data_IF_584427386083
#
_entry.id   IF_584427386083
#
_cell.length_a   1.000
_cell.length_b   1.000
_cell.length_c   1.000
_cell.angle_alpha   90.00
_cell.angle_beta   90.00
_cell.angle_gamma   90.00
#
_symmetry.space_group_name_H-M   'P 1'
#
loop_
_entity.id
_entity.type
_entity.pdbx_description
1 polymer ?
#
# COMPACT_ATOMS: atom_id res chain seq x y z
N UNK A 1 12.93 -13.27 -12.94
CA UNK A 1 12.85 -12.30 -13.56
C UNK A 1 14.18 -11.75 -12.69
N UNK A 2 15.48 -10.94 -13.19
CA UNK A 2 16.37 -10.62 -12.58
C UNK A 2 15.80 -8.88 -12.64
N UNK A 3 15.77 -8.69 -11.16
CA UNK A 3 15.44 -7.16 -10.62
C UNK A 3 16.88 -6.29 -10.46
N UNK A 4 18.19 -6.96 -10.19
CA UNK A 4 19.41 -6.56 -10.15
C UNK A 4 19.58 -5.20 -10.87
N UNK A 5 18.98 -5.02 -11.75
CA UNK A 5 19.21 -3.93 -12.69
C UNK A 5 18.37 -2.39 -12.16
N UNK A 6 17.14 -3.01 -11.83
CA UNK A 6 15.94 -2.08 -11.23
C UNK A 6 16.63 -1.59 -9.64
N UNK A 7 16.71 -2.83 -9.34
CA UNK A 7 17.57 -2.18 -7.67
C UNK A 7 18.49 -1.14 -7.76
N UNK A 8 19.68 -1.25 -8.78
CA UNK A 8 20.87 -0.59 -9.00
C UNK A 8 20.19 0.50 -9.73
N UNK A 9 19.38 0.79 -10.66
CA UNK A 9 18.67 2.02 -11.35
C UNK A 9 17.99 3.05 -10.27
N UNK A 10 17.27 2.34 -9.04
CA UNK A 10 16.57 2.83 -8.30
C UNK A 10 17.63 3.40 -7.02
N UNK A 11 18.61 2.53 -6.66
CA UNK A 11 19.79 2.77 -5.74
C UNK A 11 20.36 4.35 -6.13
N UNK A 12 20.64 4.45 -7.39
CA UNK A 12 21.37 5.61 -8.30
C UNK A 12 20.57 6.60 -7.98
N UNK A 13 19.25 6.71 -8.26
CA UNK A 13 18.28 7.66 -8.01
C UNK A 13 18.33 8.27 -6.87
N UNK A 14 18.29 7.47 -5.46
CA UNK A 14 17.98 7.24 -4.55
C UNK A 14 19.42 8.29 -3.72
N UNK A 15 19.97 8.22 -4.46
CA UNK A 15 21.78 8.59 -3.71
C UNK A 15 21.85 9.50 -4.41
N UNK A 16 21.82 10.08 -5.43
CA UNK A 16 21.66 10.91 -6.34
C UNK A 16 20.46 12.60 -5.84
N UNK A 17 19.18 12.11 -4.84
CA UNK A 17 18.19 12.77 -4.80
C UNK A 17 18.63 13.67 -3.68
N UNK A 18 17.67 14.91 -3.71
CA UNK A 18 18.17 15.98 -2.60
C UNK A 18 17.51 15.18 -1.30
N UNK A 19 18.30 15.88 -0.16
CA UNK A 19 17.64 15.80 1.35
C UNK A 19 17.03 16.83 1.74
N UNK A 20 17.35 18.03 0.81
CA UNK A 20 16.23 19.32 1.34
C UNK A 20 15.08 19.67 1.64
N UNK A 21 14.45 20.34 2.44
CA UNK A 21 12.93 20.32 2.39
C UNK A 21 12.30 21.06 1.21
N UNK A 22 11.48 19.77 0.68
CA UNK A 22 10.72 19.98 0.09
C UNK A 22 9.99 20.98 -0.56
N UNK A 23 10.19 21.53 -1.47
CA UNK A 23 9.07 22.53 -1.95
C UNK A 23 8.12 22.25 -2.64
N UNK A 24 6.99 22.40 -1.92
CA UNK A 24 5.21 21.84 -1.51
C UNK A 24 4.31 23.45 -2.13
N UNK A 25 3.77 23.06 -2.82
CA UNK A 25 2.72 23.82 -3.57
C UNK A 25 1.78 24.56 -3.01
N UNK A 26 1.48 24.09 -1.91
CA UNK A 26 0.18 24.54 -1.32
C UNK A 26 0.29 24.20 0.43
N UNK A 27 0.24 26.04 0.62
CA UNK A 27 0.30 25.94 2.34
C UNK A 27 -1.12 26.49 2.83
N UNK A 28 -1.33 26.07 3.88
CA UNK A 28 -2.62 26.32 4.69
C UNK A 28 -2.42 27.41 6.15
N UNK A 29 -3.06 28.36 6.16
CA UNK A 29 -3.30 29.24 7.30
C UNK A 29 -3.82 28.39 8.55
N UNK A 30 -3.80 28.63 9.36
CA UNK A 30 -4.59 28.42 10.87
C UNK A 30 -6.25 28.24 11.02
N UNK A 31 -6.29 29.52 10.45
CA UNK A 31 -7.59 29.79 9.60
C UNK A 31 -8.28 28.63 9.33
N UNK A 32 -8.00 28.35 7.64
CA UNK A 32 -8.19 27.59 6.92
C UNK A 32 -8.16 25.90 7.51
N UNK A 33 -7.01 25.32 8.55
CA UNK A 33 -7.17 24.34 9.06
C UNK A 33 -8.19 24.34 9.96
N UNK A 34 -8.67 25.49 10.80
CA UNK A 34 -9.68 25.18 11.58
C UNK A 34 -11.02 25.03 11.25
N UNK A 35 -11.11 25.47 9.79
CA UNK A 35 -12.58 25.48 9.04
C UNK A 35 -12.76 23.62 8.28
N UNK A 36 -11.11 23.14 7.69
CA UNK A 36 -11.26 22.06 7.72
C UNK A 36 -11.52 21.16 8.57
N UNK A 37 -10.94 21.33 10.19
CA UNK A 37 -11.19 20.44 10.88
C UNK A 37 -12.59 20.74 11.64
N UNK A 38 -13.18 21.37 11.50
CA UNK A 38 -14.61 21.36 11.91
C UNK A 38 -15.48 21.19 10.92
N UNK A 39 -15.26 20.79 9.37
CA UNK A 39 -15.61 20.21 9.06
C UNK A 39 -15.32 18.36 8.63
N UNK A 40 -14.49 18.25 8.95
CA UNK A 40 -13.79 16.65 9.38
C UNK A 40 -14.48 16.05 10.64
N UNK A 41 -14.65 16.82 11.36
CA UNK A 41 -15.12 16.11 13.06
C UNK A 41 -16.97 16.66 12.22
N UNK A 42 -17.07 17.28 12.24
CA UNK A 42 -19.08 17.29 11.70
C UNK A 42 -19.29 15.58 10.42
N UNK A 43 -18.79 15.48 9.68
CA UNK A 43 -18.63 14.51 9.01
C UNK A 43 -18.40 13.14 9.62
N UNK A 44 -17.80 13.16 10.45
CA UNK A 44 -17.07 12.09 11.52
C UNK A 44 -18.39 12.11 12.91
N UNK A 45 -18.47 12.77 13.12
CA UNK A 45 -19.73 12.89 14.50
C UNK A 45 -21.01 12.29 13.80
N UNK A 46 -21.40 12.60 12.47
CA UNK A 46 -22.55 12.47 11.85
C UNK A 46 -22.43 10.77 11.48
N UNK A 47 -21.21 10.22 11.27
CA UNK A 47 -21.07 9.10 10.65
C UNK A 47 -21.14 7.80 11.87
N UNK A 48 -20.55 8.54 13.22
CA UNK A 48 -20.75 7.96 14.74
C UNK A 48 -22.24 7.90 14.97
N UNK A 49 -23.48 8.70 14.74
CA UNK A 49 -24.48 9.01 15.02
C UNK A 49 -25.20 7.49 14.49
N UNK A 50 -25.11 7.61 12.67
CA UNK A 50 -25.84 6.97 11.92
C UNK A 50 -25.30 5.26 12.63
N UNK A 51 -24.12 4.88 13.17
CA UNK A 51 -23.99 3.58 13.96
C UNK A 51 -24.55 3.11 14.81
N UNK A 52 -24.48 4.55 15.91
CA UNK A 52 -25.02 4.20 17.25
C UNK A 52 -26.48 3.82 16.72
N UNK A 53 -27.35 4.56 16.16
CA UNK A 53 -28.90 4.04 15.83
C UNK A 53 -29.10 2.77 15.36
N UNK A 54 -27.80 1.80 14.99
CA UNK A 54 -28.10 0.59 14.76
C UNK A 54 -28.78 0.44 12.91
N UNK A 55 -28.59 1.59 12.31
CA UNK A 55 -28.95 1.91 10.92
C UNK A 55 -27.97 1.21 10.54
N UNK A 56 -26.96 0.42 10.94
CA UNK A 56 -25.73 -0.23 9.92
C UNK A 56 -26.24 -0.88 8.19
N UNK A 57 -27.52 -1.32 8.71
CA UNK A 57 -28.52 -2.69 7.85
C UNK A 57 -28.92 -1.52 6.58
N UNK A 58 -28.92 -0.55 6.58
CA UNK A 58 -28.77 0.55 5.28
C UNK A 58 -28.27 1.57 5.19
N UNK A 59 -27.00 1.49 5.88
CA UNK A 59 -26.26 2.99 5.01
C UNK A 59 -26.24 3.39 3.86
N UNK A 60 -27.24 4.10 3.53
CA UNK A 60 -27.53 4.96 2.33
C UNK A 60 -26.10 4.93 1.36
N UNK A 61 -25.90 4.59 0.97
CA UNK A 61 -24.34 4.20 0.14
C UNK A 61 -24.31 5.49 -0.83
N UNK A 62 -25.31 5.96 -1.55
CA UNK A 62 -25.09 7.25 -2.02
C UNK A 62 -24.77 8.56 -0.64
N UNK A 63 -25.44 8.50 -0.29
CA UNK A 63 -25.37 9.75 1.22
C UNK A 63 -24.15 9.57 1.37
N UNK A 64 -23.23 8.27 1.65
CA UNK A 64 -21.94 8.33 2.25
C UNK A 64 -20.81 8.45 1.58
N UNK A 65 -20.86 8.46 0.17
CA UNK A 65 -19.92 8.57 -1.26
C UNK A 65 -20.26 10.10 -1.26
N UNK A 66 -21.49 10.73 -1.33
CA UNK A 66 -21.78 12.22 -1.41
C UNK A 66 -20.67 12.72 -0.16
N UNK A 67 -20.90 12.49 1.17
CA UNK A 67 -20.04 13.15 2.18
C UNK A 67 -18.61 12.70 2.14
N UNK A 68 -18.37 11.34 1.79
CA UNK A 68 -17.01 11.15 1.51
C UNK A 68 -16.41 12.20 0.70
N UNK A 69 -17.04 12.61 -0.53
CA UNK A 69 -16.37 12.82 -1.95
C UNK A 69 -16.35 14.63 -1.29
N UNK A 70 -17.64 14.91 -0.30
CA UNK A 70 -17.14 16.51 0.17
C UNK A 70 -15.93 16.19 1.04
N UNK A 71 -15.95 15.32 1.92
CA UNK A 71 -14.95 15.71 2.76
C UNK A 71 -13.00 15.91 2.05
N UNK A 72 -13.30 14.54 0.80
CA UNK A 72 -12.07 14.48 0.13
C UNK A 72 -11.87 15.91 -0.63
N UNK A 73 -12.96 16.11 -0.98
CA UNK A 73 -13.09 18.27 -1.81
C UNK A 73 -12.13 19.36 -0.69
N UNK A 74 -13.28 19.27 0.08
CA UNK A 74 -13.13 20.50 0.93
C UNK A 74 -11.95 20.40 2.08
N UNK A 75 -11.47 19.34 2.77
CA UNK A 75 -10.71 19.11 3.40
C UNK A 75 -9.08 18.71 2.78
N UNK A 76 -8.98 17.82 1.50
CA UNK A 76 -7.92 17.68 0.88
C UNK A 76 -8.24 18.45 -0.23
N UNK A 77 -8.88 19.23 -0.77
CA UNK A 77 -8.53 19.90 -2.01
C UNK A 77 -8.06 18.45 -3.43
N UNK A 78 -8.90 17.66 -2.96
CA UNK A 78 -8.78 16.60 -4.38
C UNK A 78 -9.58 17.40 -5.17
N UNK A 79 -9.53 17.40 -6.59
CA UNK A 79 -10.48 17.48 -7.82
C UNK A 79 -11.54 16.89 -8.34
N UNK A 80 -12.09 17.40 -8.85
CA UNK A 80 -13.91 17.04 -9.05
C UNK A 80 -13.53 15.36 -10.22
N UNK A 81 -12.55 15.81 -10.80
CA UNK A 81 -12.10 14.73 -11.79
C UNK A 81 -11.15 13.63 -11.05
N UNK A 82 -10.60 13.99 -9.89
CA UNK A 82 -10.20 13.00 -9.11
C UNK A 82 -10.99 12.25 -8.45
N UNK A 83 -12.33 12.49 -8.56
CA UNK A 83 -12.90 12.40 -7.16
C UNK A 83 -14.13 11.43 -8.28
N UNK A 84 -14.10 11.69 -9.42
CA UNK A 84 -14.84 10.93 -9.90
C UNK A 84 -14.03 9.64 -10.56
N UNK A 85 -13.01 9.68 -10.90
CA UNK A 85 -11.42 8.44 -10.80
C UNK A 85 -12.07 7.41 -9.51
N UNK A 86 -11.63 8.01 -8.53
CA UNK A 86 -11.65 7.10 -7.15
C UNK A 86 -13.33 7.00 -6.98
N UNK A 87 -14.31 7.63 -6.90
CA UNK A 87 -15.18 7.14 -6.82
C UNK A 87 -16.20 6.62 -7.60
N UNK A 88 -15.38 6.38 -8.75
CA UNK A 88 -16.30 5.56 -9.81
C UNK A 88 -17.24 4.44 -9.55
N UNK A 89 -18.11 3.91 -9.63
CA UNK A 89 -19.28 2.48 -9.33
C UNK A 89 -17.96 1.32 -9.85
N UNK A 90 -17.17 1.30 -10.58
CA UNK A 90 -16.92 0.03 -10.94
C UNK A 90 -15.31 -0.12 -9.63
N UNK A 91 -14.80 0.88 -9.28
CA UNK A 91 -14.25 0.41 -8.03
C UNK A 91 -14.92 0.06 -6.79
N UNK A 92 -15.95 0.15 -6.40
CA UNK A 92 -16.80 -0.14 -5.36
C UNK A 92 -17.82 -1.26 -5.71
N UNK A 93 -17.71 -1.22 -6.81
CA UNK A 93 -18.43 -3.18 -7.47
C UNK A 93 -17.01 -4.00 -7.28
N UNK A 94 -15.99 -3.86 -7.60
CA UNK A 94 -15.19 -4.46 -7.18
C UNK A 94 -14.70 -4.71 -6.51
N UNK A 95 -15.18 -3.88 -5.05
CA UNK A 95 -15.04 -4.01 -3.90
C UNK A 95 -15.81 -5.07 -3.12
N UNK A 96 -17.22 -4.91 -3.57
CA UNK A 96 -18.33 -5.78 -3.30
C UNK A 96 -18.23 -7.34 -4.11
N UNK A 97 -17.79 -7.44 -4.86
CA UNK A 97 -17.13 -8.73 -5.44
C UNK A 97 -16.25 -9.72 -4.81
N UNK A 98 -15.02 -9.03 -4.44
CA UNK A 98 -13.90 -8.90 -3.72
C UNK A 98 -14.51 -9.43 -2.73
N UNK A 99 -15.36 -9.25 -1.88
CA UNK A 99 -15.56 -9.51 -0.12
C UNK A 99 -16.56 -10.75 -0.41
N UNK A 100 -17.57 -10.62 -1.54
CA UNK A 100 -17.90 -12.03 -2.00
C UNK A 100 -17.52 -13.28 -2.15
N UNK A 101 -16.27 -12.39 -3.18
CA UNK A 101 -15.51 -14.34 -3.31
C UNK A 101 -14.52 -14.59 -2.34
N UNK A 102 -14.20 -13.51 -1.87
CA UNK A 102 -12.84 -13.84 -0.46
C UNK A 102 -13.77 -14.74 0.62
N UNK A 103 -15.20 -14.51 0.78
CA UNK A 103 -16.46 -15.11 1.75
C UNK A 103 -16.54 -16.40 1.36
N UNK A 104 -16.91 -16.43 -0.20
CA UNK A 104 -16.98 -18.10 -0.66
C UNK A 104 -15.71 -19.05 -0.76
N UNK A 105 -14.59 -17.89 -0.98
CA UNK A 105 -13.10 -18.93 -1.13
C UNK A 105 -13.16 -19.67 0.34
N UNK A 106 -12.87 -19.31 0.95
CA UNK A 106 -12.57 -19.37 2.85
C UNK A 106 -14.04 -18.55 3.33
N UNK A 107 -14.84 -18.76 4.13
CA UNK A 107 -16.00 -18.49 5.43
C UNK A 107 -15.33 -17.56 6.50
N UNK A 108 -14.31 -18.78 6.63
CA UNK A 108 -13.36 -18.67 7.96
C UNK A 108 -12.51 -17.62 7.83
N UNK A 109 -12.42 -16.26 6.99
CA UNK A 109 -11.63 -15.68 7.08
C UNK A 109 -12.50 -14.56 7.52
N UNK A 110 -11.38 -13.65 8.69
CA UNK A 110 -12.13 -12.78 9.55
C UNK A 110 -12.79 -11.31 8.85
N UNK A 111 -13.13 -10.03 8.68
CA UNK A 111 -13.45 -9.30 8.63
C UNK A 111 -11.96 -8.03 7.90
N UNK A 112 -11.12 -8.66 8.97
CA UNK A 112 -9.67 -7.84 9.16
C UNK A 112 -9.22 -7.90 8.26
N UNK A 113 -8.94 -9.85 8.13
CA UNK A 113 -8.33 -10.24 6.94
C UNK A 113 -8.54 -9.75 5.63
N UNK A 114 -10.13 -10.06 5.23
CA UNK A 114 -10.55 -9.89 3.93
C UNK A 114 -10.05 -8.34 3.48
N UNK A 115 -10.70 -7.47 4.19
CA UNK A 115 -10.18 -5.96 4.57
C UNK A 115 -8.31 -5.74 4.29
N UNK A 116 -7.46 -6.05 4.90
CA UNK A 116 -5.98 -6.33 4.91
C UNK A 116 -6.09 -6.96 2.88
N UNK A 117 -6.52 -8.05 2.58
CA UNK A 117 -6.35 -8.57 1.61
C UNK A 117 -6.73 -7.56 0.03
N UNK A 118 -8.04 -7.17 0.81
CA UNK A 118 -8.43 -5.71 -0.74
C UNK A 118 -8.07 -4.54 -0.47
N UNK A 119 -6.99 -4.38 0.15
CA UNK A 119 -6.11 -2.94 0.34
C UNK A 119 -5.50 -3.33 -1.02
N UNK A 120 -4.97 -4.44 -1.30
CA UNK A 120 -3.70 -5.06 -2.28
C UNK A 120 -4.73 -5.10 -4.23
N UNK A 121 -5.75 -5.54 -4.09
CA UNK A 121 -7.01 -5.38 -4.54
C UNK A 121 -7.41 -3.46 -5.25
N UNK A 122 -6.94 -2.44 -4.53
CA UNK A 122 -7.37 -1.70 -5.16
C UNK A 122 -5.93 -1.18 -5.26
N UNK A 123 -4.96 -1.68 -5.24
CA UNK A 123 -3.54 -1.13 -5.40
C UNK A 123 -3.67 -1.25 -7.32
N UNK A 124 -4.13 -2.76 -7.42
CA UNK A 124 -4.34 -3.19 -8.34
C UNK A 124 -5.56 -2.52 -9.66
N UNK A 125 -6.67 -2.29 -8.89
CA UNK A 125 -7.66 -1.31 -9.26
C UNK A 125 -7.24 0.27 -9.84
N UNK A 126 -6.00 0.81 -9.45
CA UNK A 126 -5.75 2.09 -9.38
C UNK A 126 -4.35 1.23 -10.54
N UNK A 127 -4.24 0.59 -10.91
CA UNK A 127 -2.84 0.24 -12.05
C UNK A 127 -4.07 -0.37 -13.05
N UNK A 128 -4.84 -0.46 -13.24
CA UNK A 128 -6.02 -0.79 -14.14
C UNK A 128 -6.47 0.27 -14.41
N UNK A 129 -6.41 1.58 -14.00
CA UNK A 129 -6.94 2.55 -14.09
C UNK A 129 -5.71 3.39 -15.33
N UNK A 130 -4.05 3.04 -14.85
CA UNK A 130 -3.44 3.79 -15.06
C UNK A 130 -2.63 3.23 -16.46
N UNK A 131 -3.15 1.73 -16.99
CA UNK A 131 -3.55 1.29 -17.81
C UNK A 131 -4.03 1.17 -19.11
N UNK A 132 -5.33 2.08 -18.24
CA UNK A 132 -6.59 2.39 -19.28
C UNK A 132 -7.26 1.09 -19.53
N UNK A 133 -7.28 0.06 -18.83
CA UNK A 133 -8.01 -1.32 -18.65
C UNK A 133 -9.66 -0.79 -17.39
N UNK A 134 -10.05 -2.04 -18.04
CA UNK A 134 -12.07 -1.71 -17.48
C UNK A 134 -11.12 -2.20 -15.82
N UNK A 135 -11.69 -1.54 -14.82
CA UNK A 135 -11.78 -2.10 -13.48
C UNK A 135 -12.61 -3.13 -12.99
N UNK A 136 -12.05 -4.21 -12.59
CA UNK A 136 -12.49 -4.94 -12.60
C UNK A 136 -12.25 -6.28 -11.75
N UNK A 137 -12.71 -6.83 -10.67
CA UNK A 137 -11.90 -8.43 -9.49
C UNK A 137 -11.87 -8.73 -11.32
N UNK A 138 -10.60 -9.92 -11.18
CA UNK A 138 -9.65 -10.90 -11.93
C UNK A 138 -9.48 -11.88 -11.15
N UNK A 139 -9.36 -13.18 -11.60
CA UNK A 139 -9.00 -14.69 -10.47
C UNK A 139 -7.82 -14.28 -10.63
N UNK A 140 -7.01 -13.76 -10.57
CA UNK A 140 -5.63 -13.44 -10.23
C UNK A 140 -5.57 -12.25 -9.08
N UNK A 141 -6.39 -10.77 -9.89
CA UNK A 141 -6.21 -9.84 -8.66
C UNK A 141 -7.02 -10.75 -7.21
N UNK A 142 -8.16 -11.62 -7.15
CA UNK A 142 -8.48 -12.05 -6.14
C UNK A 142 -7.65 -12.79 -5.54
N UNK A 143 -6.83 -13.78 -6.46
CA UNK A 143 -6.21 -15.04 -5.67
C UNK A 143 -4.88 -14.60 -4.98
N UNK A 144 -3.96 -13.07 -5.83
CA UNK A 144 -2.75 -12.88 -4.90
C UNK A 144 -3.36 -12.29 -3.99
N UNK A 145 -4.48 -11.39 -4.07
CA UNK A 145 -4.71 -10.07 -3.14
C UNK A 145 -4.95 -11.57 -1.65
N UNK A 146 -5.40 -12.28 -1.94
CA UNK A 146 -5.65 -13.40 -0.69
C UNK A 146 -4.61 -13.97 -0.34
N UNK A 147 -3.40 -14.25 -1.13
CA UNK A 147 -2.64 -14.71 -0.53
C UNK A 147 -1.95 -14.51 1.04
N UNK A 148 -2.06 -13.10 0.86
CA UNK A 148 -1.22 -12.19 2.19
C UNK A 148 -1.85 -12.95 3.80
N UNK A 149 -2.99 -12.75 3.71
CA UNK A 149 -3.60 -13.71 4.69
C UNK A 149 -3.04 -15.20 5.68
N UNK A 150 -3.20 -16.20 4.28
CA UNK A 150 -2.17 -16.90 4.46
C UNK A 150 -0.48 -17.40 4.32
N UNK A 151 0.01 -16.31 3.82
CA UNK A 151 1.10 -16.30 3.70
C UNK A 151 2.30 -15.40 4.10
N UNK A 152 1.61 -14.16 4.30
CA UNK A 152 2.23 -13.02 5.66
C UNK A 152 2.56 -13.22 6.78
N UNK A 153 0.93 -13.50 7.54
CA UNK A 153 0.86 -13.92 8.48
C UNK A 153 1.70 -14.92 9.11
N UNK A 154 2.08 -15.69 8.84
CA UNK A 154 2.83 -16.57 8.58
C UNK A 154 4.07 -16.04 9.26
N UNK A 155 4.72 -15.47 7.63
CA UNK A 155 5.99 -14.98 8.05
C UNK A 155 6.34 -13.91 8.92
N UNK A 156 5.40 -13.40 9.65
CA UNK A 156 5.14 -12.27 10.02
C UNK A 156 4.92 -12.92 11.92
N UNK A 157 4.39 -13.73 11.88
CA UNK A 157 4.14 -14.02 13.36
C UNK A 157 5.54 -14.92 14.11
N UNK A 158 6.05 -13.80 15.12
CA UNK A 158 6.61 -14.03 15.66
C UNK A 158 7.46 -15.51 17.18
N UNK A 159 5.54 -16.28 16.70
CA UNK A 159 5.64 -17.56 17.46
C UNK A 159 6.48 -18.75 16.27
N UNK A 160 6.53 -18.10 15.46
CA UNK A 160 6.66 -18.96 14.08
C UNK A 160 8.45 -19.39 14.49
N UNK A 161 9.10 -20.68 14.32
CA UNK A 161 10.12 -20.34 14.08
C UNK A 161 10.97 -20.32 12.55
N UNK A 162 12.13 -19.37 13.09
CA UNK A 162 13.16 -19.06 12.01
C UNK A 162 13.04 -20.73 10.47
N UNK A 163 12.86 -21.82 11.19
CA UNK A 163 13.35 -23.04 10.19
C UNK A 163 12.09 -23.59 9.63
N UNK A 164 10.52 -23.23 10.77
CA UNK A 164 9.37 -23.44 9.75
C UNK A 164 9.11 -22.35 8.89
N UNK A 165 9.60 -20.77 9.10
CA UNK A 165 9.10 -20.22 7.93
C UNK A 165 10.54 -20.57 6.84
N UNK A 166 11.65 -20.68 7.22
CA UNK A 166 12.24 -21.17 5.55
C UNK A 166 11.93 -22.34 4.98
N UNK A 167 11.57 -23.29 5.76
CA UNK A 167 10.83 -24.58 5.27
C UNK A 167 9.85 -24.20 4.73
N UNK A 168 8.66 -23.60 4.72
CA UNK A 168 7.53 -23.04 4.30
C UNK A 168 7.60 -22.42 3.11
N UNK A 169 8.88 -20.98 3.24
CA UNK A 169 8.73 -20.42 2.16
C UNK A 169 10.08 -21.35 0.92
N UNK A 170 10.54 -22.11 1.06
CA UNK A 170 10.81 -23.47 0.20
C UNK A 170 9.45 -24.15 -0.68
N UNK A 171 8.73 -24.70 -0.04
CA UNK A 171 7.88 -25.27 -0.64
C UNK A 171 6.67 -24.34 -1.00
N UNK A 172 6.35 -22.94 -1.03
CA UNK A 172 6.23 -21.79 -1.47
C UNK A 172 6.41 -21.34 -2.67
N UNK A 173 8.15 -21.71 -2.46
CA UNK A 173 8.83 -21.46 -4.14
C UNK A 173 8.87 -22.49 -4.78
N UNK A 174 8.27 -23.90 -4.60
CA UNK A 174 8.73 -25.22 -5.43
C UNK A 174 6.70 -24.66 -5.82
N UNK A 175 5.82 -24.64 -5.43
CA UNK A 175 4.97 -24.07 -5.91
C UNK A 175 4.42 -23.11 -6.83
N UNK A 176 4.67 -22.11 -6.69
CA UNK A 176 5.25 -20.84 -7.62
C UNK A 176 6.16 -21.07 -8.78
N UNK A 177 6.92 -22.32 -8.93
CA UNK A 177 7.61 -22.76 -10.17
C UNK A 177 6.96 -23.94 -10.65
N UNK A 178 6.12 -24.40 -10.29
CA UNK A 178 5.34 -25.51 -10.65
C UNK A 178 5.65 -26.84 -10.71
N UNK A 179 6.99 -26.90 -9.25
CA UNK A 179 7.79 -28.21 -9.19
C UNK A 179 7.56 -28.66 -8.63
N UNK A 180 6.57 -28.41 -7.59
CA UNK A 180 6.41 -29.00 -6.11
C UNK A 180 4.87 -28.72 -5.54
N UNK A 181 3.94 -29.34 -5.18
CA UNK A 181 2.87 -28.75 -4.58
C UNK A 181 3.11 -28.20 -2.94
N UNK A 182 1.90 -27.94 -2.18
CA UNK A 182 2.12 -27.55 -1.37
C UNK A 182 2.11 -28.53 -0.10
N UNK A 183 2.00 -28.17 0.97
CA UNK A 183 1.87 -28.85 2.33
C UNK A 183 0.24 -29.31 2.58
N UNK A 184 0.08 -30.57 3.08
CA UNK A 184 -1.23 -31.52 3.22
C UNK A 184 -2.17 -30.16 4.73
N UNK A 185 -1.81 -29.57 5.01
CA UNK A 185 -2.44 -28.07 5.63
C UNK A 185 -3.18 -27.41 5.22
N UNK A 186 -4.34 -27.35 6.08
CA UNK A 186 -5.56 -26.37 5.04
C UNK A 186 -5.19 -24.87 4.40
N UNK A 187 -4.23 -24.24 5.42
CA UNK A 187 -3.52 -23.07 4.92
C UNK A 187 -2.68 -23.49 3.91
N UNK A 188 -1.57 -24.33 3.28
CA UNK A 188 -0.88 -24.75 2.46
C UNK A 188 -1.88 -24.98 1.58
N UNK A 189 -2.90 -25.76 1.27
CA UNK A 189 -3.53 -25.85 0.63
C UNK A 189 -4.65 -24.93 0.05
N UNK A 190 -4.74 -23.63 0.38
CA UNK A 190 -5.12 -22.67 0.15
C UNK A 190 -4.66 -21.53 -0.83
N UNK A 191 -3.10 -21.80 -0.24
CA UNK A 191 -1.90 -21.27 -1.14
C UNK A 191 -2.25 -21.74 -2.50
N UNK A 192 -1.70 -23.27 -2.56
CA UNK A 192 -1.68 -23.85 -3.56
C UNK A 192 -3.35 -23.73 -4.87
N UNK A 193 -4.25 -23.53 -4.13
CA UNK A 193 -5.35 -23.31 -4.98
C UNK A 193 -5.38 -21.85 -5.79
N UNK A 194 -5.06 -21.13 -4.45
CA UNK A 194 -5.00 -19.70 -5.25
C UNK A 194 -3.80 -19.41 -6.24
N UNK A 195 -2.51 -20.24 -6.33
CA UNK A 195 -1.76 -20.39 -6.53
C UNK A 195 -2.45 -21.05 -8.71
N UNK A 196 -2.87 -21.83 -8.52
CA UNK A 196 -3.69 -22.32 -9.09
C UNK A 196 -4.43 -21.91 -9.82
N UNK A 197 -5.12 -20.82 -9.87
CA UNK A 197 -6.08 -19.84 -9.96
C UNK A 197 -5.45 -18.47 -10.90
N UNK A 198 -4.37 -18.15 -10.24
CA UNK A 198 -3.19 -17.68 -11.48
C UNK A 198 -2.61 -18.07 -12.50
N UNK A 199 -2.55 -19.92 -12.27
CA UNK A 199 -1.80 -20.10 -12.69
C UNK A 199 -2.85 -20.75 -14.45
N UNK A 200 -4.18 -20.61 -14.11
CA UNK A 200 -5.36 -21.33 -15.02
C UNK A 200 -5.76 -19.62 -15.80
N UNK A 201 -5.76 -17.96 -15.50
CA UNK A 201 -5.62 -17.13 -16.25
C UNK A 201 -4.55 -17.11 -16.81
N UNK A 202 -3.36 -16.98 -16.04
CA UNK A 202 -2.20 -17.09 -16.76
C UNK A 202 -1.11 -18.23 -16.86
N UNK A 203 -1.51 -19.07 -18.25
CA UNK A 203 -0.65 -20.03 -18.26
C UNK A 203 0.89 -20.08 -18.34
N UNK A 204 1.51 -20.45 -17.96
CA UNK A 204 3.02 -20.32 -17.45
C UNK A 204 3.57 -20.14 -18.91
N UNK A 205 3.51 -21.16 -20.12
CA UNK A 205 3.93 -21.06 -21.11
C UNK A 205 3.87 -19.90 -22.17
N UNK A 206 2.50 -19.49 -21.61
CA UNK A 206 2.27 -17.98 -22.59
C UNK A 206 2.68 -16.42 -22.19
N UNK A 207 2.42 -16.63 -20.52
CA UNK A 207 2.91 -15.42 -19.72
C UNK A 207 4.08 -15.95 -18.93
N UNK A 208 5.24 -16.11 -19.18
CA UNK A 208 6.61 -16.60 -18.21
C UNK A 208 6.51 -15.30 -17.46
N UNK A 209 6.28 -14.16 -17.66
CA UNK A 209 6.89 -12.84 -16.87
C UNK A 209 5.87 -12.92 -15.72
N UNK A 210 4.64 -13.10 -15.98
CA UNK A 210 3.55 -13.14 -14.44
C UNK A 210 4.20 -13.79 -13.45
N UNK A 211 4.67 -15.21 -13.98
CA UNK A 211 5.08 -16.14 -12.63
C UNK A 211 6.63 -16.29 -12.20
N UNK A 212 7.32 -15.30 -13.25
CA UNK A 212 8.58 -14.67 -13.13
C UNK A 212 8.50 -13.95 -11.85
N UNK A 213 7.43 -12.82 -12.06
CA UNK A 213 7.40 -11.56 -11.23
C UNK A 213 6.58 -12.07 -9.50
N UNK A 214 6.06 -13.25 -9.67
CA UNK A 214 5.76 -13.57 -8.47
C UNK A 214 6.81 -14.53 -7.93
N UNK A 215 7.56 -15.52 -8.56
CA UNK A 215 8.87 -15.66 -7.94
C UNK A 215 10.07 -14.60 -7.30
N UNK A 216 10.01 -13.26 -8.17
CA UNK A 216 10.66 -12.38 -8.00
C UNK A 216 10.06 -11.56 -6.32
N UNK A 217 8.92 -11.39 -6.33
CA UNK A 217 8.32 -11.26 -4.84
C UNK A 217 8.46 -12.03 -3.47
N UNK A 218 8.48 -13.07 -4.17
CA UNK A 218 8.52 -14.17 -2.88
C UNK A 218 9.86 -14.36 -2.33
N UNK A 219 10.96 -13.91 -3.59
CA UNK A 219 12.55 -14.38 -3.20
C UNK A 219 13.05 -12.80 -2.28
N UNK A 220 12.16 -11.57 -2.50
CA UNK A 220 12.37 -10.50 -2.34
C UNK A 220 12.08 -10.27 -0.55
N UNK A 221 10.70 -10.88 -0.28
CA UNK A 221 10.03 -11.30 0.30
C UNK A 221 10.75 -12.34 2.00
N UNK A 222 11.03 -13.18 1.14
CA UNK A 222 12.12 -14.15 2.15
C UNK A 222 13.39 -13.21 2.18
N UNK A 223 14.39 -12.97 1.22
CA UNK A 223 15.38 -12.10 1.53
C UNK A 223 15.28 -10.94 2.54
N UNK A 224 14.02 -10.05 2.72
CA UNK A 224 13.97 -9.40 3.56
C UNK A 224 13.87 -10.06 4.83
N UNK A 225 13.21 -10.82 5.57
CA UNK A 225 13.95 -11.81 6.71
C UNK A 225 14.87 -11.44 7.23
N UNK A 226 15.99 -11.18 6.29
CA UNK A 226 17.11 -10.85 6.80
C UNK A 226 17.18 -8.99 7.89
N UNK A 227 16.52 -8.27 7.63
CA UNK A 227 16.20 -6.96 7.90
C UNK A 227 15.22 -7.22 10.12
N UNK A 228 14.84 -8.50 9.83
CA UNK A 228 14.34 -9.14 11.19
C UNK A 228 14.97 -9.51 11.88
N UNK A 229 16.72 -9.50 12.01
CA UNK A 229 17.41 -10.27 12.73
C UNK A 229 17.57 -11.34 12.18
N UNK A 230 17.04 -12.61 11.31
CA UNK A 230 17.27 -13.41 10.56
C UNK A 230 18.95 -13.72 9.89
N UNK A 231 19.74 -14.58 10.43
CA UNK A 231 21.28 -13.69 10.00
C UNK A 231 22.17 -13.32 10.11
N UNK A 232 22.73 -13.02 9.39
CA UNK A 232 23.85 -11.99 9.41
C UNK A 232 23.21 -10.39 9.23
N UNK A 233 23.91 -9.39 9.87
CA UNK A 233 23.16 -8.41 10.02
C UNK A 233 23.54 -7.46 8.75
N UNK A 234 22.62 -6.96 8.03
CA UNK A 234 22.59 -6.54 6.74
C UNK A 234 23.67 -5.01 7.27
N UNK A 235 24.54 -4.81 5.90
CA UNK A 235 24.92 -3.27 5.70
C UNK A 235 23.97 -2.84 5.11
N UNK A 236 24.17 -1.18 5.38
CA UNK A 236 23.43 0.25 5.35
C UNK A 236 23.19 -0.04 3.70
N UNK A 237 23.93 -0.51 3.09
CA UNK A 237 23.62 -0.89 1.42
C UNK A 237 22.65 -1.66 1.22
N UNK A 238 22.73 -2.81 2.12
CA UNK A 238 22.13 -3.80 1.77
C UNK A 238 20.64 -3.86 2.15
N UNK A 239 20.16 -2.56 3.16
CA UNK A 239 18.86 -3.01 3.90
C UNK A 239 18.48 -1.66 2.90
N UNK A 240 19.17 -1.03 2.33
CA UNK A 240 18.33 -0.13 1.13
C UNK A 240 17.89 -1.11 0.07
N UNK A 241 18.92 -1.93 -0.43
CA UNK A 241 18.49 -2.79 -1.79
C UNK A 241 17.75 -4.27 -1.38
N UNK A 242 17.81 -4.23 -0.46
CA UNK A 242 16.61 -5.42 0.15
C UNK A 242 15.06 -4.72 0.78
N UNK A 243 14.97 -3.67 0.92
CA UNK A 243 13.93 -2.87 0.97
C UNK A 243 13.38 -2.40 -0.48
N UNK A 244 13.96 -1.89 -1.21
CA UNK A 244 13.57 -1.80 -2.95
C UNK A 244 13.58 -2.79 -3.17
N UNK A 245 13.93 -3.95 -3.42
CA UNK A 245 13.94 -5.27 -4.06
C UNK A 245 12.14 -5.66 -3.69
N UNK A 246 11.84 -5.65 -2.10
CA UNK A 246 11.23 -6.01 -1.68
C UNK A 246 9.61 -4.80 -2.12
N UNK A 247 9.79 -3.52 -1.83
CA UNK A 247 8.78 -2.65 -2.23
C UNK A 247 8.44 -2.84 -3.75
N UNK A 248 9.71 -2.47 -4.60
CA UNK A 248 10.11 -2.79 -6.16
C UNK A 248 8.80 -4.10 -6.98
N UNK A 249 9.52 -5.25 -6.26
CA UNK A 249 8.77 -6.23 -7.22
C UNK A 249 7.18 -6.77 -6.67
N UNK A 250 6.93 -6.26 -5.45
CA UNK A 250 5.04 -6.03 -4.75
C UNK A 250 4.42 -5.39 -5.73
N UNK A 251 4.52 -4.34 -6.37
CA UNK A 251 3.64 -3.68 -7.21
C UNK A 251 4.12 -3.92 -8.72
N UNK A 252 5.21 -4.25 -8.99
CA UNK A 252 5.78 -4.88 -10.27
C UNK A 252 5.39 -6.27 -10.48
N UNK A 253 4.60 -7.22 -9.60
CA UNK A 253 4.09 -8.48 -9.65
C UNK A 253 2.21 -7.87 -9.89
N UNK A 254 2.10 -7.17 -9.14
CA UNK A 254 0.76 -6.40 -8.81
C UNK A 254 0.25 -6.18 -10.85
N UNK A 255 1.29 -5.42 -11.25
CA UNK A 255 1.21 -5.04 -13.06
C UNK A 255 0.75 -6.14 -13.58
N UNK A 256 1.87 -6.96 -13.34
CA UNK A 256 1.94 -8.18 -13.84
C UNK A 256 0.31 -9.32 -13.68
N UNK A 257 0.06 -9.20 -12.85
CA UNK A 257 -1.34 -10.02 -12.75
C UNK A 257 -2.22 -9.21 -13.26
N UNK A 258 -2.06 -7.59 -13.22
CA UNK A 258 -3.53 -7.15 -13.69
C UNK A 258 -3.20 -6.64 -15.51
N UNK A 259 -2.16 -6.80 -15.63
CA UNK A 259 -2.26 -7.09 -17.77
C UNK A 259 -2.02 -8.22 -18.82
N UNK A 260 -0.97 -8.65 -17.31
CA UNK A 260 -0.25 -10.48 -17.94
C UNK A 260 1.02 -10.01 -19.17
N UNK A 261 1.39 -8.46 -19.73
CA UNK A 261 2.49 -8.35 -20.34
C UNK A 261 2.58 -6.35 -19.45
N UNK A 262 4.05 -6.17 -19.71
CA UNK A 262 4.18 -5.05 -19.29
C UNK A 262 5.05 -4.93 -20.36
N UNK A 263 5.12 -3.27 -20.80
CA UNK A 263 6.58 -2.69 -21.16
C UNK A 263 7.65 -2.38 -20.97
N UNK A 264 8.79 -2.54 -20.87
CA UNK A 264 10.14 -1.97 -19.85
C UNK A 264 9.55 -0.59 -19.17
N UNK A 265 9.19 -0.02 -19.32
CA UNK A 265 8.87 1.32 -19.09
C UNK A 265 8.06 1.43 -18.04
N UNK A 266 6.67 0.73 -18.33
CA UNK A 266 5.95 0.75 -17.31
C UNK A 266 6.10 -0.10 -16.24
N UNK A 267 7.01 -1.41 -16.47
CA UNK A 267 7.48 -1.98 -15.61
C UNK A 267 8.68 -1.63 -14.56
N UNK A 268 9.34 -0.48 -15.01
CA UNK A 268 10.50 0.39 -14.53
C UNK A 268 9.21 1.33 -13.47
N UNK A 269 7.92 1.79 -14.45
CA UNK A 269 7.64 2.33 -13.30
C UNK A 269 6.93 2.39 -12.42
N UNK A 270 6.09 0.61 -12.14
CA UNK A 270 5.65 0.26 -11.55
C UNK A 270 6.52 -0.34 -10.10
N UNK A 271 8.06 -0.52 -10.69
CA UNK A 271 8.47 -1.17 -9.75
C UNK A 271 9.19 0.40 -9.11
N UNK A 272 9.41 1.49 -9.39
CA UNK A 272 9.75 2.52 -8.68
C UNK A 272 8.64 3.13 -7.87
N UNK A 273 7.21 2.90 -8.37
CA UNK A 273 6.12 3.09 -7.32
C UNK A 273 6.08 2.50 -6.39
N UNK A 274 6.54 0.71 -6.54
CA UNK A 274 6.45 0.14 -5.29
C UNK A 274 7.74 0.21 -4.27
N UNK A 275 8.62 0.97 -4.64
CA UNK A 275 9.85 1.12 -4.04
C UNK A 275 9.39 2.64 -2.96
N UNK A 276 8.75 3.41 -3.72
CA UNK A 276 8.16 4.46 -2.65
C UNK A 276 7.55 4.69 -1.96
N UNK A 277 6.12 3.63 -2.21
CA UNK A 277 5.35 3.01 -1.21
C UNK A 277 5.91 2.62 -0.12
N UNK A 278 6.81 1.85 -0.42
CA UNK A 278 7.70 0.62 0.56
C UNK A 278 8.39 1.71 1.64
N UNK A 279 9.27 2.67 0.98
CA UNK A 279 9.32 4.13 1.36
C UNK A 279 8.49 4.93 2.86
N UNK A 280 7.20 4.99 1.90
CA UNK A 280 6.28 6.02 2.92
C UNK A 280 5.91 4.60 3.98
N UNK A 281 5.94 3.29 3.75
CA UNK A 281 5.28 2.25 5.18
C UNK A 281 6.67 2.40 6.13
N UNK A 282 8.03 2.50 5.42
CA UNK A 282 8.74 2.68 6.09
C UNK A 282 8.62 3.68 7.75
N UNK A 283 8.89 4.89 6.94
CA UNK A 283 8.42 5.88 7.53
C UNK A 283 7.04 5.99 8.88
N UNK A 284 5.90 5.19 8.11
CA UNK A 284 4.37 5.31 8.86
C UNK A 284 4.90 4.50 10.39
N UNK A 285 5.83 2.96 10.10
CA UNK A 285 5.75 2.58 10.66
C UNK A 285 6.88 2.41 11.90
N UNK A 286 7.53 3.47 11.93
CA UNK A 286 8.82 3.31 12.45
C UNK A 286 9.11 3.04 13.76
N UNK A 287 7.98 3.34 14.32
CA UNK A 287 7.75 3.17 16.24
C UNK A 287 8.10 1.44 16.09
N UNK A 288 7.16 1.10 15.37
CA UNK A 288 6.74 -0.42 15.42
C UNK A 288 8.33 -1.60 15.32
N UNK A 289 8.77 -0.44 13.78
CA UNK A 289 10.21 -1.18 13.28
C UNK A 289 10.91 -0.78 14.00
N UNK A 290 11.14 0.71 14.83
CA UNK A 290 12.01 0.44 16.01
C UNK A 290 11.94 -0.33 17.40
N UNK A 291 10.57 -0.43 17.49
CA UNK A 291 10.39 -2.04 18.61
C UNK A 291 10.63 -3.09 18.64
N UNK A 292 10.26 -3.33 17.26
CA UNK A 292 10.64 -5.34 16.75
C UNK A 292 12.37 -5.37 16.41
N UNK A 293 13.03 -4.02 16.10
CA UNK A 293 14.20 -4.10 15.64
C UNK A 293 14.30 -4.65 14.21
N UNK A 294 13.26 -4.52 13.45
CA UNK A 294 12.92 -4.37 12.07
C UNK A 294 14.08 -3.40 11.46
N UNK A 295 15.22 -3.80 10.48
CA UNK A 295 16.15 -2.70 10.08
C UNK A 295 15.66 -2.37 8.81
N UNK A 296 15.01 -1.08 8.95
CA UNK A 296 15.27 -0.17 7.31
C UNK A 296 15.62 1.05 7.65
N UNK A 297 15.64 1.42 6.16
CA UNK A 297 16.61 2.85 5.90
C UNK A 297 16.76 4.12 7.28
N UNK A 298 15.34 4.12 7.69
CA UNK A 298 14.82 5.13 8.62
C UNK A 298 14.86 4.42 10.66
N UNK A 299 14.90 2.92 10.75
CA UNK A 299 14.73 3.03 11.38
C UNK A 299 16.37 2.04 11.78
N UNK A 300 17.17 1.93 11.14
CA UNK A 300 18.63 1.92 11.43
C UNK A 300 19.18 2.27 11.84
N UNK A 301 20.25 1.31 12.93
CA UNK A 301 21.43 2.53 13.85
C UNK A 301 22.40 3.39 12.78
N UNK A 302 22.11 4.91 13.45
CA UNK A 302 22.96 5.52 13.47
C UNK A 302 22.22 6.74 11.73
N UNK A 303 20.84 6.56 11.62
CA UNK A 303 20.16 7.29 10.85
C UNK A 303 19.12 8.06 11.87
N UNK A 304 18.91 8.29 12.95
CA UNK A 304 18.07 8.67 14.02
C UNK A 304 18.28 10.27 13.54
N UNK A 305 19.73 10.91 13.68
CA UNK A 305 19.79 12.19 13.14
C UNK A 305 19.73 12.64 12.03
N UNK A 306 19.51 12.21 10.81
CA UNK A 306 19.37 12.06 9.23
C UNK A 306 18.08 11.87 8.98
N UNK A 307 17.07 11.34 9.85
CA UNK A 307 15.41 11.19 9.59
C UNK A 307 14.94 12.31 8.62
N UNK A 308 15.00 13.37 9.05
CA UNK A 308 14.29 14.67 8.44
C UNK A 308 14.84 14.71 6.61
N UNK A 309 16.09 14.83 6.50
CA UNK A 309 16.65 14.44 5.59
C UNK A 309 16.20 13.39 4.60
N UNK A 310 16.14 12.10 5.14
CA UNK A 310 15.72 10.60 4.33
C UNK A 310 14.38 10.78 4.25
N UNK A 311 13.54 11.46 4.90
CA UNK A 311 12.69 11.95 5.05
C UNK A 311 12.23 12.52 3.82
N UNK A 312 12.44 13.73 3.40
CA UNK A 312 12.86 14.84 2.21
C UNK A 312 13.17 14.15 0.87
N UNK A 313 14.38 13.66 0.84
CA UNK A 313 14.91 12.53 -0.08
C UNK A 313 13.79 11.45 -0.44
N UNK A 314 12.70 10.76 0.78
CA UNK A 314 11.26 9.71 -0.14
C UNK A 314 10.44 10.92 -0.60
N UNK A 315 9.91 12.36 -0.69
CA UNK A 315 9.31 13.18 -1.51
C UNK A 315 9.94 13.27 -2.61
N UNK A 316 11.45 13.47 -2.60
CA UNK A 316 12.04 13.71 -3.84
C UNK A 316 12.29 12.86 -4.58
N UNK A 317 12.27 11.20 -4.23
CA UNK A 317 12.37 10.27 -4.86
C UNK A 317 10.54 9.99 -5.34
N UNK A 318 10.24 9.99 -4.94
CA UNK A 318 8.89 9.95 -5.33
C UNK A 318 8.34 10.49 -6.49
N UNK A 319 8.42 11.83 -6.71
CA UNK A 319 8.59 12.87 -7.85
C UNK A 319 8.92 12.56 -8.66
N UNK A 320 10.49 11.90 -8.66
CA UNK A 320 11.55 11.50 -9.61
C UNK A 320 10.77 10.55 -10.08
N UNK A 321 10.21 9.46 -9.94
CA UNK A 321 9.31 8.22 -10.04
C UNK A 321 8.25 8.46 -10.36
N UNK A 322 7.33 9.79 -9.94
CA UNK A 322 6.09 10.09 -11.08
C UNK A 322 6.41 10.54 -12.25
N UNK A 323 7.77 11.07 -12.87
CA UNK A 323 7.70 11.31 -13.82
C UNK A 323 7.24 10.40 -15.13
N UNK A 324 7.66 9.41 -14.74
CA UNK A 324 7.53 7.88 -15.70
C UNK A 324 5.77 7.72 -15.78
N UNK A 325 5.47 8.28 -15.10
CA UNK A 325 4.04 8.04 -15.38
C UNK A 325 3.30 8.35 -16.61
N UNK A 326 4.04 9.30 -17.15
CA UNK A 326 3.17 9.30 -18.33
C UNK A 326 3.61 8.04 -19.60
N UNK A 327 3.91 7.93 -19.19
CA UNK A 327 4.25 6.04 -19.79
C UNK A 327 3.03 5.20 -20.02
N UNK A 328 2.50 5.53 -18.86
CA UNK A 328 0.65 5.09 -18.18
C UNK A 328 -0.27 5.66 -19.47
N UNK A 329 -1.58 5.51 -19.47
CA UNK A 329 -2.19 6.27 -20.45
C UNK A 329 -2.95 7.44 -20.15
N UNK A 330 -2.47 8.40 -21.19
CA UNK A 330 -2.35 9.70 -21.15
C UNK A 330 -3.69 10.39 -20.37
N UNK A 331 -4.97 10.12 -20.83
CA UNK A 331 -6.26 10.52 -20.31
C UNK A 331 -5.99 10.25 -18.69
N UNK A 332 -5.67 9.35 -18.38
CA UNK A 332 -5.88 8.64 -16.92
C UNK A 332 -4.55 9.07 -15.48
N UNK A 333 -3.48 8.85 -16.54
CA UNK A 333 -2.17 9.26 -16.05
C UNK A 333 -2.20 10.59 -15.49
N UNK A 334 -2.48 11.32 -15.94
CA UNK A 334 -2.48 13.00 -15.82
C UNK A 334 -3.37 13.14 -14.15
N UNK A 335 -4.50 12.92 -14.52
CA UNK A 335 -5.76 13.12 -13.25
C UNK A 335 -5.18 12.01 -12.05
N UNK A 336 -4.71 10.85 -12.35
CA UNK A 336 -4.67 9.83 -11.11
C UNK A 336 -3.26 10.20 -10.79
N UNK A 337 -2.39 10.48 -11.66
CA UNK A 337 -1.26 10.54 -11.30
C UNK A 337 -1.32 11.93 -10.00
N UNK A 338 -2.10 13.01 -9.92
CA UNK A 338 -2.18 13.92 -9.08
C UNK A 338 -2.67 13.57 -8.01
N UNK A 339 -3.89 12.67 -7.99
CA UNK A 339 -4.06 11.50 -6.70
C UNK A 339 -3.31 11.04 -5.92
N UNK A 340 -2.59 9.77 -6.96
CA UNK A 340 -1.03 9.34 -6.14
C UNK A 340 -0.22 10.03 -5.15
N UNK A 341 0.21 11.05 -6.25
CA UNK A 341 1.50 12.09 -5.42
C UNK A 341 0.71 13.04 -4.25
N UNK A 342 -0.44 12.78 -4.66
CA UNK A 342 -1.18 13.89 -3.17
C UNK A 342 -1.35 13.28 -1.97
N UNK A 343 -1.99 12.13 -2.71
CA UNK A 343 -2.33 11.09 -1.41
C UNK A 343 -0.46 10.37 -0.62
N UNK A 344 0.04 10.00 -1.28
CA UNK A 344 1.50 9.54 -0.93
C UNK A 344 2.18 10.43 0.32
N UNK A 345 2.22 11.82 -0.70
CA UNK A 345 2.69 13.04 0.19
C UNK A 345 1.92 13.45 1.83
N UNK A 346 0.95 13.20 1.28
CA UNK A 346 -0.36 13.59 2.78
C UNK A 346 0.58 12.81 3.73
N UNK A 347 0.85 10.88 3.17
CA UNK A 347 0.78 10.21 4.27
C UNK A 347 2.15 10.56 4.89
N UNK A 348 3.06 10.45 3.88
CA UNK A 348 4.50 10.57 4.82
C UNK A 348 4.79 12.27 5.37
N UNK A 349 4.01 13.06 5.11
CA UNK A 349 4.05 14.13 6.01
C UNK A 349 3.06 13.89 7.09
N UNK A 350 2.51 13.01 7.23
CA UNK A 350 1.48 12.95 8.50
C UNK A 350 2.13 11.75 9.37
N UNK A 351 2.86 11.33 8.73
CA UNK A 351 3.83 10.13 9.62
C UNK A 351 4.81 10.90 9.86
N UNK A 352 6.02 11.56 9.35
CA UNK A 352 6.77 12.73 9.91
C UNK A 352 6.06 13.80 10.79
N UNK A 353 5.11 13.89 10.50
CA UNK A 353 4.93 15.75 11.64
C UNK A 353 4.44 15.07 12.56
N UNK A 354 3.64 13.96 12.78
CA UNK A 354 2.89 12.93 14.06
C UNK A 354 4.01 12.54 14.76
N UNK A 355 5.04 12.05 14.77
CA UNK A 355 6.05 11.25 15.75
C UNK A 355 6.87 12.39 16.04
N UNK A 356 6.33 13.22 17.58
CA UNK A 356 7.52 13.70 18.27
C UNK A 356 8.35 13.18 18.52
N UNK A 357 8.52 12.05 19.04
CA UNK A 357 9.44 11.18 19.43
C UNK A 357 11.02 11.48 18.62
N UNK A 358 10.50 11.50 17.32
CA UNK A 358 11.78 11.16 15.88
C UNK A 358 11.86 12.16 15.34
N UNK A 359 10.98 13.24 15.51
CA UNK A 359 11.32 14.33 14.70
C UNK A 359 11.30 15.47 14.56
N UNK A 360 12.46 16.75 14.85
CA UNK A 360 12.30 17.87 15.63
C UNK A 360 10.93 18.36 15.45
N UNK A 361 11.15 19.15 16.39
CA UNK A 361 9.74 20.13 16.37
C UNK A 361 9.60 21.58 15.20
N UNK A 362 10.76 21.74 14.99
CA UNK A 362 11.23 22.62 14.10
C UNK A 362 10.41 22.10 12.51
N UNK A 363 11.43 21.05 12.40
CA UNK A 363 10.92 20.23 10.88
C UNK A 363 9.50 20.13 11.05
N UNK A 364 8.97 19.66 12.05
CA UNK A 364 7.53 19.31 12.02
C UNK A 364 6.30 20.43 11.60
N UNK A 365 7.08 21.47 12.40
CA UNK A 365 6.24 22.89 12.17
C UNK A 365 6.36 23.40 10.82
N UNK A 366 7.58 22.98 9.96
CA UNK A 366 7.29 23.40 9.15
C UNK A 366 6.57 22.49 7.82
N UNK A 367 6.43 21.41 8.30
CA UNK A 367 5.71 20.32 7.65
C UNK A 367 4.08 20.26 7.95
N UNK A 368 3.77 20.86 9.12
CA UNK A 368 2.56 21.14 9.47
C UNK A 368 1.87 22.40 8.83
N UNK A 369 2.97 23.38 8.11
CA UNK A 369 2.26 24.69 7.12
C UNK A 369 1.75 23.79 5.89
N UNK A 370 1.94 22.59 5.13
CA UNK A 370 1.58 22.01 4.08
C UNK A 370 0.50 21.14 4.00
N UNK A 371 0.67 20.50 5.71
CA UNK A 371 -1.07 19.84 6.09
C UNK A 371 -2.49 20.08 6.29
N UNK A 372 -3.16 19.59 5.31
CA UNK A 372 -4.74 20.75 5.85
C UNK A 372 -5.43 20.64 7.36
N UNK A 373 -4.80 19.73 7.79
CA UNK A 373 -5.04 19.98 9.26
C UNK A 373 -4.33 19.56 10.30
N UNK A 374 -4.41 20.17 11.15
CA UNK A 374 -3.65 20.34 12.29
C UNK A 374 -2.77 19.22 12.90
N UNK A 375 -1.51 19.11 13.03
CA UNK A 375 -0.97 17.63 13.80
C UNK A 375 -2.25 17.18 15.38
N UNK A 376 -1.80 18.66 16.10
CA UNK A 376 -2.77 18.49 17.29
C UNK A 376 -4.06 17.71 16.86
N UNK A 377 -4.71 18.33 15.91
CA UNK A 377 -6.07 17.86 15.66
C UNK A 377 -6.08 16.31 15.31
N UNK A 378 -4.74 16.14 14.40
CA UNK A 378 -5.09 14.50 13.90
C UNK A 378 -4.78 13.54 15.09
N UNK A 379 -3.66 14.07 15.57
CA UNK A 379 -3.29 13.40 17.00
C UNK A 379 -4.76 13.15 18.10
N UNK A 380 -5.10 14.33 18.36
CA UNK A 380 -6.59 14.02 19.20
C UNK A 380 -7.39 12.83 17.84
N UNK A 381 -7.99 13.58 16.49
CA UNK A 381 -8.87 12.46 16.16
C UNK A 381 -8.58 11.00 15.55
N UNK A 382 -7.15 10.83 16.34
CA UNK A 382 -6.62 9.27 16.65
C UNK A 382 -7.28 8.56 18.10
N UNK A 383 -7.22 9.49 18.50
CA UNK A 383 -7.55 9.17 20.49
C UNK A 383 -8.76 8.49 20.29
N UNK A 384 -9.59 9.45 19.78
CA UNK A 384 -11.29 9.30 19.78
C UNK A 384 -11.68 8.25 19.22
N UNK A 385 -10.52 7.15 18.50
CA UNK A 385 -10.84 6.34 17.98
C UNK A 385 -12.28 6.79 16.58
N UNK A 386 -12.13 7.91 16.11
CA UNK A 386 -12.65 7.91 14.97
C UNK A 386 -12.26 6.76 14.26
N UNK A 387 -13.78 6.40 13.36
CA UNK A 387 -14.02 4.90 12.74
C UNK A 387 -12.63 4.84 11.58
N UNK A 388 -11.54 3.83 12.13
CA UNK A 388 -10.92 3.32 11.42
C UNK A 388 -11.35 3.78 9.83
N UNK A 389 -10.22 3.84 8.66
CA UNK A 389 -10.51 4.06 7.54
C UNK A 389 -11.29 2.35 6.79
N UNK A 390 -10.80 1.18 7.77
CA UNK A 390 -11.39 -0.09 7.63
C UNK A 390 -13.18 -0.43 7.86
N UNK A 391 -13.21 0.29 9.11
CA UNK A 391 -14.78 -0.34 10.03
C UNK A 391 -15.77 0.55 8.98
N UNK A 392 -15.29 2.07 8.30
CA UNK A 392 -16.15 2.59 7.17
C UNK A 392 -16.34 1.96 6.08
N UNK A 393 -15.69 1.50 5.39
CA UNK A 393 -15.76 0.66 3.94
C UNK A 393 -15.91 -0.88 4.33
N UNK A 394 -15.39 -1.42 5.33
CA UNK A 394 -16.36 -2.42 5.61
C UNK A 394 -17.82 -2.71 5.48
N UNK A 395 -18.19 -2.06 6.06
CA UNK A 395 -19.88 -1.77 6.57
C UNK A 395 -20.32 -1.21 5.10
N UNK A 396 -19.83 -0.59 4.11
CA UNK A 396 -20.44 -0.44 2.61
C UNK A 396 -20.29 -1.42 1.77
N UNK A 397 -19.21 -2.34 2.09
CA UNK A 397 -19.32 -3.55 1.32
C UNK A 397 -20.08 -4.97 1.88
N UNK A 398 -20.35 -5.02 2.87
CA UNK A 398 -21.16 -6.31 3.51
C UNK A 398 -22.26 -5.58 2.71
N UNK A 399 -23.14 -6.51 1.93
CA UNK A 399 -24.46 -6.43 1.47
C UNK A 399 -25.22 -6.82 2.04
N UNK A 400 -26.72 -6.70 2.68
CA UNK A 400 -27.46 -7.17 3.61
C UNK A 400 -27.72 -9.03 3.20
N UNK A 401 -27.65 -10.01 3.51
CA UNK A 401 -28.21 -11.25 3.51
C UNK A 401 -29.42 -11.20 2.97
#
# INVERSE_FOLDING_TARGET
MDTIHLIDHFSEIWNNTSDRFPAFTTSYSDAEKRERETLFSGYTDRFRELRKEGEVRSLDTEKFFKGLRSVMKKVYDFSDESLDLITHPSMIDASREFYREARAFDASLSREEIYQAMRNAWIMNGLQLLLGLPVRLSPSILAYSLLYPYSDNLLDDPAISAAEKAAFSRRFEGCLHGESPMGTNPREQAIEALVAMICREYPRHKFPLVHQSLLAIHRAQTRSLRLCGYGTPPSADEILRIGFDKGGTSVLADGYLVAGHLSPEISRFFYGYGVWLQLADDIQDLDEDLHDGTLTIFSAPGNKASLPGLTNRAFHFGRVVMEDIKYCKETVSEEFGKVILQSIELMILQAAGLSSRFYPRTYRSQLEAFSPLGFDYLLEARKKGSPGRMKLITSLIEEPA
#
